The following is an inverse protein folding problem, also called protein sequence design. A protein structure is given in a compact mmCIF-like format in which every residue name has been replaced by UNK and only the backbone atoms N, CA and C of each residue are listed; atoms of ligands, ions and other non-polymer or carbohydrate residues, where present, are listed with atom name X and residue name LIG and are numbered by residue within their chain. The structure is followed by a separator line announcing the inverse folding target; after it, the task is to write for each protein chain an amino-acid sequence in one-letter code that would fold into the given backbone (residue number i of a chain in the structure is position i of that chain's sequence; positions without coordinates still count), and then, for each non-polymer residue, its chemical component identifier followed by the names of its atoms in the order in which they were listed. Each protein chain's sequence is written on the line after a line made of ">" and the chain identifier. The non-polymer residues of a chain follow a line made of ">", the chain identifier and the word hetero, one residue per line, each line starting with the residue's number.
data_IF_205676548241
#
_entry.id   IF_205676548241
#
_cell.length_a   1.000
_cell.length_b   1.000
_cell.length_c   1.000
_cell.angle_alpha   90.00
_cell.angle_beta   90.00
_cell.angle_gamma   90.00
#
_symmetry.space_group_name_H-M   'P 1'
#
loop_
_entity.id
_entity.type
_entity.pdbx_description
1 polymer ?
#
# COMPACT_ATOMS: atom_id res chain seq x y z
N UNK A 1 -11.89 0.20 6.67
CA UNK A 1 -11.06 -1.13 5.94
C UNK A 1 -10.71 -0.13 4.63
N UNK A 2 -9.50 -0.15 4.31
CA UNK A 2 -9.31 0.42 2.81
C UNK A 2 -9.12 -0.52 1.96
N UNK A 3 -9.70 -0.54 0.96
CA UNK A 3 -9.99 -2.12 -0.27
C UNK A 3 -9.24 -1.67 -1.31
N UNK A 4 -8.54 -2.54 -2.12
CA UNK A 4 -7.86 -2.26 -3.62
C UNK A 4 -8.97 -2.55 -4.70
N UNK A 5 -9.47 -1.87 -5.36
CA UNK A 5 -10.85 -2.39 -6.42
C UNK A 5 -10.23 -2.63 -7.80
N UNK A 6 -10.20 -3.89 -8.37
CA UNK A 6 -9.16 -4.28 -9.44
C UNK A 6 -10.07 -3.65 -10.83
N UNK A 7 -11.49 -3.42 -10.66
CA UNK A 7 -12.49 -3.03 -11.96
C UNK A 7 -12.53 -1.61 -12.03
N UNK A 8 -10.79 -0.48 -10.92
CA UNK A 8 -11.53 1.00 -10.88
C UNK A 8 -10.40 1.28 -12.34
N UNK A 9 -10.58 2.42 -12.55
CA UNK A 9 -9.90 3.04 -13.70
C UNK A 9 -8.31 3.62 -12.86
N UNK A 10 -7.94 3.67 -11.74
CA UNK A 10 -7.15 3.76 -10.64
C UNK A 10 -6.07 2.19 -11.01
N UNK A 11 -4.86 2.60 -11.02
CA UNK A 11 -3.94 1.64 -11.03
C UNK A 11 -3.66 0.44 -9.28
N UNK A 12 -3.69 -0.14 -9.43
CA UNK A 12 -3.11 -0.99 -7.73
C UNK A 12 -2.38 -0.75 -6.98
N UNK A 13 -1.44 -0.08 -7.37
CA UNK A 13 -0.18 0.88 -7.21
C UNK A 13 -0.27 1.86 -6.73
N UNK A 14 -1.17 2.96 -7.18
CA UNK A 14 -1.78 3.96 -6.58
C UNK A 14 -2.89 3.88 -5.65
N UNK A 15 -3.52 3.02 -5.84
CA UNK A 15 -4.69 2.62 -4.79
C UNK A 15 -3.98 2.21 -3.27
N UNK A 16 -3.01 0.83 -3.38
CA UNK A 16 -2.21 0.91 -2.18
C UNK A 16 -1.32 2.26 -1.65
N UNK A 17 -0.81 3.03 -2.58
CA UNK A 17 -0.12 4.21 -2.14
C UNK A 17 -0.66 5.11 -1.24
N UNK A 18 -1.82 5.67 -1.70
CA UNK A 18 -2.81 6.18 -0.73
C UNK A 18 -3.26 5.44 0.42
N UNK A 19 -3.85 4.56 0.17
CA UNK A 19 -3.97 3.49 1.50
C UNK A 19 -2.78 3.68 2.68
N UNK A 20 -1.81 3.49 2.43
CA UNK A 20 -0.44 3.60 3.21
C UNK A 20 -0.19 5.29 3.75
N UNK A 21 -0.74 6.07 2.68
CA UNK A 21 -0.68 7.46 2.80
C UNK A 21 -1.59 7.93 3.93
N UNK A 22 -2.83 7.31 3.65
CA UNK A 22 -3.71 7.29 5.04
C UNK A 22 -3.10 7.12 6.36
N UNK A 23 -2.79 5.50 6.28
CA UNK A 23 -2.29 4.64 7.69
C UNK A 23 -1.06 6.26 8.33
N UNK A 24 0.25 6.10 7.66
CA UNK A 24 1.03 7.31 7.84
C UNK A 24 0.47 8.47 8.52
N UNK A 25 -0.14 9.34 7.66
CA UNK A 25 -1.28 9.84 8.34
C UNK A 25 -2.03 10.07 9.75
N UNK A 26 -2.37 8.60 9.45
CA UNK A 26 -3.27 8.86 10.82
C UNK A 26 -2.46 7.94 11.96
N UNK A 27 -0.89 8.27 11.61
CA UNK A 27 0.16 7.69 12.72
C UNK A 27 0.43 6.10 13.31
N UNK A 28 -0.64 5.26 12.31
CA UNK A 28 -0.90 3.99 12.25
C UNK A 28 0.84 3.59 12.40
N UNK A 29 1.76 3.90 11.02
CA UNK A 29 3.14 4.07 11.32
C UNK A 29 3.85 5.38 11.00
N UNK A 30 4.83 5.31 12.44
CA UNK A 30 5.46 6.44 12.62
C UNK A 30 6.87 6.35 11.82
N UNK A 31 7.32 7.58 11.70
CA UNK A 31 8.55 7.70 11.66
C UNK A 31 9.94 6.64 12.25
N UNK A 32 10.23 5.72 11.87
CA UNK A 32 11.44 4.41 12.14
C UNK A 32 11.03 3.54 12.08
N UNK A 33 9.22 3.16 12.44
CA UNK A 33 8.86 1.76 12.41
C UNK A 33 8.76 1.29 11.05
N UNK A 34 8.91 -0.03 11.41
CA UNK A 34 8.55 -0.83 10.31
C UNK A 34 7.35 -0.92 9.71
N UNK A 35 7.12 -1.06 8.46
CA UNK A 35 5.57 -1.01 7.72
C UNK A 35 5.56 -2.58 7.41
N UNK A 36 4.77 -3.05 6.84
CA UNK A 36 4.29 -4.66 6.34
C UNK A 36 5.23 -4.27 4.91
N UNK A 37 5.87 -5.48 4.76
CA UNK A 37 6.74 -5.87 3.82
C UNK A 37 6.19 -5.90 2.45
N UNK A 38 6.89 -6.04 1.39
CA UNK A 38 6.26 -6.01 -0.09
C UNK A 38 5.15 -7.58 -0.01
N UNK A 39 5.58 -8.39 0.50
CA UNK A 39 4.98 -9.95 0.48
C UNK A 39 3.61 -9.46 1.32
N UNK A 40 4.00 -9.50 2.24
CA UNK A 40 2.66 -8.88 3.65
C UNK A 40 1.42 -8.02 2.92
N UNK A 41 1.50 -7.18 2.44
CA UNK A 41 0.97 -6.07 1.43
C UNK A 41 0.58 -6.55 0.27
N UNK A 42 1.04 -7.54 -0.23
CA UNK A 42 0.56 -8.14 -1.70
C UNK A 42 -0.49 -9.14 -1.13
N UNK A 43 -0.42 -10.41 0.35
CA UNK A 43 -1.32 -10.98 0.83
C UNK A 43 -2.45 -10.46 1.05
N UNK A 44 -2.35 -9.39 2.35
CA UNK A 44 -3.07 -8.58 2.74
C UNK A 44 -4.27 -7.82 1.58
N UNK A 45 -3.67 -6.58 0.68
CA UNK A 45 -4.33 -6.13 -0.39
C UNK A 45 -4.84 -6.76 -1.26
N UNK A 46 -4.55 -8.77 -1.43
CA UNK A 46 -5.00 -9.27 -2.92
C UNK A 46 -3.73 -9.03 -4.39
N UNK A 47 -2.67 -8.47 -4.33
CA UNK A 47 -2.07 -8.09 -5.37
C UNK A 47 -0.75 -8.74 -5.45
N UNK A 48 -0.26 -8.07 -6.88
CA UNK A 48 1.26 -9.20 -6.64
C UNK A 48 2.03 -8.35 -5.82
N UNK A 49 3.44 -9.12 -5.38
CA UNK A 49 4.50 -8.64 -4.93
C UNK A 49 5.21 -7.31 -5.33
N UNK A 50 5.09 -7.54 -6.69
CA UNK A 50 5.44 -6.02 -7.75
C UNK A 50 4.80 -5.04 -7.40
N UNK A 51 3.53 -4.80 -7.48
CA UNK A 51 2.99 -4.07 -7.71
C UNK A 51 2.81 -3.36 -5.91
N UNK A 52 2.99 -4.16 -5.43
CA UNK A 52 3.25 -3.66 -3.45
C UNK A 52 4.71 -2.76 -3.68
N UNK A 53 5.41 -3.24 -4.41
CA UNK A 53 6.83 -2.56 -4.46
C UNK A 53 7.02 -1.93 -5.21
N UNK A 54 5.76 -1.26 -6.01
CA UNK A 54 5.86 0.13 -6.85
C UNK A 54 4.97 1.02 -5.87
N UNK A 55 3.81 0.60 -5.24
CA UNK A 55 3.24 1.38 -4.11
C UNK A 55 4.53 1.90 -3.30
N UNK A 56 5.51 1.32 -2.62
CA UNK A 56 6.45 1.30 -1.66
C UNK A 56 7.43 2.78 -2.34
N UNK A 57 8.06 2.18 -3.62
CA UNK A 57 8.97 3.38 -3.90
C UNK A 57 8.28 4.35 -4.21
N UNK A 58 7.13 4.70 -4.73
CA UNK A 58 6.32 5.92 -4.99
C UNK A 58 5.88 6.67 -3.45
N UNK A 59 6.47 6.21 -2.44
CA UNK A 59 6.10 6.64 -1.21
C UNK A 59 7.39 7.30 -0.37
N UNK A 60 8.83 7.03 -1.33
CA UNK A 60 9.79 7.49 -0.79
C UNK A 60 10.16 8.92 -1.73
#
# INVERSE_FOLDING_TARGET
>A
MSTIFRNSPLPRYYQLKEIMRERIRAGEWKPGDLIPSERELGETYGISRMTARQAITDLV
#
